data_IF_895996299989
#
_entry.id   IF_895996299989
#
_cell.length_a   1.000
_cell.length_b   1.000
_cell.length_c   1.000
_cell.angle_alpha   90.00
_cell.angle_beta   90.00
_cell.angle_gamma   90.00
#
_symmetry.space_group_name_H-M   'P 1'
#
loop_
_entity.id
_entity.type
_entity.pdbx_description
1 polymer ?
#
# COMPACT_ATOMS: atom_id res chain seq x y z
N UNK A 1 19.41 -6.06 -35.65
CA UNK A 1 21.05 -5.95 -34.74
C UNK A 1 20.46 -4.96 -33.87
N UNK A 2 20.65 -5.29 -32.85
CA UNK A 2 20.38 -4.45 -31.37
C UNK A 2 22.41 -3.72 -31.43
N UNK A 3 22.10 -2.39 -30.88
CA UNK A 3 23.13 -1.43 -30.80
C UNK A 3 24.12 -1.63 -29.27
N UNK A 4 23.22 -2.22 -28.82
CA UNK A 4 23.56 -2.21 -27.04
C UNK A 4 21.68 -2.81 -26.04
N UNK A 5 22.24 -2.55 -25.12
CA UNK A 5 21.22 -3.32 -24.02
C UNK A 5 21.50 -2.64 -22.76
N UNK A 6 20.16 -2.27 -21.81
CA UNK A 6 20.96 -1.92 -20.45
C UNK A 6 20.40 -2.77 -19.81
N UNK A 7 20.67 -3.28 -18.43
CA UNK A 7 20.67 -4.15 -17.26
C UNK A 7 20.92 -3.41 -16.17
N UNK A 8 19.48 -3.46 -15.38
CA UNK A 8 19.31 -2.59 -14.11
C UNK A 8 18.88 -3.63 -13.03
N UNK A 9 18.94 -3.20 -12.00
CA UNK A 9 19.16 -3.69 -10.58
C UNK A 9 18.32 -3.05 -10.10
N UNK A 10 17.22 -3.31 -9.38
CA UNK A 10 16.34 -2.64 -8.26
C UNK A 10 17.07 -2.54 -7.04
N UNK A 11 17.07 -1.83 -6.64
CA UNK A 11 18.23 -1.65 -5.21
C UNK A 11 17.65 -1.31 -4.10
N UNK A 12 16.10 -0.58 -4.19
CA UNK A 12 15.24 -0.29 -2.70
C UNK A 12 13.93 -0.91 -3.16
N UNK A 13 13.55 -1.73 -1.99
CA UNK A 13 12.22 -2.16 -1.81
C UNK A 13 11.55 -1.73 -0.59
N UNK A 14 10.76 -2.73 -0.20
CA UNK A 14 9.77 -2.95 1.00
C UNK A 14 10.91 -3.61 2.39
N UNK A 15 11.64 -4.68 1.76
CA UNK A 15 12.64 -5.33 2.51
C UNK A 15 13.94 -4.50 3.13
N UNK A 16 13.83 -3.09 1.97
CA UNK A 16 15.31 -2.34 2.70
C UNK A 16 16.16 -2.38 1.14
N UNK A 17 17.27 -1.50 1.33
CA UNK A 17 18.00 -1.06 0.34
C UNK A 17 19.22 -2.54 0.01
N UNK A 18 19.13 -2.77 -1.23
CA UNK A 18 20.07 -3.76 -1.34
C UNK A 18 21.76 -3.49 -0.91
N UNK A 19 22.54 -4.67 -0.29
CA UNK A 19 24.01 -4.47 0.50
C UNK A 19 25.17 -3.88 -0.53
N UNK A 20 25.97 -3.02 -0.11
CA UNK A 20 26.96 -2.72 -1.62
C UNK A 20 27.63 -3.66 -2.10
N UNK A 21 27.74 -4.88 -1.07
CA UNK A 21 28.30 -6.14 -1.80
C UNK A 21 27.98 -6.38 -3.34
N UNK A 22 26.20 -6.79 -3.36
CA UNK A 22 25.24 -7.03 -3.90
C UNK A 22 25.37 -6.08 -5.56
N UNK A 23 25.85 -4.70 -5.25
CA UNK A 23 26.06 -4.00 -6.12
C UNK A 23 27.17 -4.28 -6.74
N UNK A 24 28.08 -5.21 -5.81
CA UNK A 24 29.95 -4.75 -6.65
C UNK A 24 29.74 -6.07 -7.26
N UNK A 25 29.33 -7.22 -6.52
CA UNK A 25 28.84 -8.20 -7.41
C UNK A 25 28.25 -8.50 -9.27
N UNK A 26 26.48 -7.23 -8.94
CA UNK A 26 26.17 -6.87 -10.07
C UNK A 26 27.10 -6.45 -11.13
N UNK A 27 27.79 -5.33 -10.55
CA UNK A 27 28.79 -4.76 -11.90
C UNK A 27 29.90 -5.71 -12.42
N UNK A 28 30.34 -6.68 -11.47
CA UNK A 28 31.42 -7.29 -11.64
C UNK A 28 30.83 -8.62 -13.14
N UNK A 29 29.43 -9.15 -12.56
CA UNK A 29 28.52 -10.22 -13.70
C UNK A 29 28.43 -9.30 -14.61
N UNK A 30 28.01 -7.77 -14.89
CA UNK A 30 27.76 -7.60 -16.03
C UNK A 30 28.82 -6.78 -17.19
N UNK A 31 30.37 -6.92 -16.44
CA UNK A 31 32.16 -6.74 -17.11
C UNK A 31 31.90 -7.98 -17.83
N UNK A 32 32.04 -8.75 -17.04
CA UNK A 32 32.13 -10.38 -17.45
C UNK A 32 31.43 -10.45 -18.40
N UNK A 33 29.92 -10.38 -18.65
CA UNK A 33 29.04 -10.39 -19.33
C UNK A 33 29.24 -9.45 -20.93
N UNK A 34 30.06 -8.09 -20.68
CA UNK A 34 29.87 -8.13 -21.67
C UNK A 34 31.35 -8.00 -22.46
N UNK A 35 32.31 -7.90 -21.59
CA UNK A 35 33.44 -9.10 -22.30
C UNK A 35 33.35 -10.23 -22.83
N UNK A 36 32.57 -11.16 -22.62
CA UNK A 36 32.18 -12.29 -23.43
C UNK A 36 31.69 -11.95 -24.57
N UNK A 37 31.28 -10.84 -25.38
CA UNK A 37 30.11 -10.69 -25.98
C UNK A 37 30.88 -9.74 -26.96
N UNK A 38 32.23 -9.07 -26.78
CA UNK A 38 33.48 -8.04 -26.88
C UNK A 38 32.79 -6.68 -26.82
N UNK A 39 31.65 -6.47 -26.09
CA UNK A 39 30.84 -5.51 -25.63
C UNK A 39 31.92 -4.59 -24.54
N UNK A 40 31.53 -3.07 -25.24
CA UNK A 40 32.35 -1.97 -24.49
C UNK A 40 31.22 -1.66 -22.69
N UNK A 41 31.08 -1.49 -21.83
CA UNK A 41 30.09 -1.32 -20.60
C UNK A 41 30.40 -0.03 -19.99
N UNK A 42 29.16 0.65 -19.18
CA UNK A 42 29.66 1.36 -18.33
C UNK A 42 28.59 1.46 -17.22
N UNK A 43 29.59 1.19 -16.37
CA UNK A 43 28.61 0.55 -14.49
C UNK A 43 28.79 2.04 -13.74
N UNK A 44 27.67 2.25 -13.04
CA UNK A 44 27.54 3.35 -12.34
C UNK A 44 28.30 3.10 -10.72
N UNK A 45 28.91 3.66 -10.30
CA UNK A 45 29.95 3.56 -9.24
C UNK A 45 29.14 3.30 -8.01
N UNK A 46 29.40 2.09 -7.23
CA UNK A 46 28.66 1.90 -6.44
C UNK A 46 28.46 2.70 -5.13
N UNK A 47 29.59 3.66 -4.57
CA UNK A 47 29.49 4.54 -3.38
C UNK A 47 28.56 5.74 -3.43
N UNK A 48 28.87 6.46 -5.10
CA UNK A 48 28.35 7.06 -5.14
C UNK A 48 26.69 7.07 -5.44
N UNK A 49 26.50 5.55 -5.78
CA UNK A 49 25.18 5.30 -5.79
C UNK A 49 24.36 4.65 -4.22
N UNK A 50 25.06 4.11 -3.85
CA UNK A 50 24.55 4.91 -2.05
C UNK A 50 24.49 5.87 -1.78
N UNK A 51 25.26 6.84 -1.81
CA UNK A 51 25.14 8.23 -1.08
C UNK A 51 23.48 8.96 -2.01
N UNK A 52 22.91 8.53 -2.64
CA UNK A 52 21.58 8.81 -3.07
C UNK A 52 20.62 7.90 -2.99
N UNK A 53 21.10 6.58 -2.66
CA UNK A 53 20.00 5.13 -2.20
C UNK A 53 19.45 5.26 -0.45
N UNK A 54 20.39 5.96 0.19
CA UNK A 54 20.26 5.44 1.42
C UNK A 54 18.97 6.67 2.08
N UNK A 55 19.29 7.83 1.93
CA UNK A 55 18.33 9.22 1.52
C UNK A 55 16.69 8.59 1.34
N UNK A 56 16.94 7.84 0.15
CA UNK A 56 15.28 7.36 -0.19
C UNK A 56 15.33 6.09 0.16
N UNK A 57 15.98 4.98 0.65
CA UNK A 57 15.21 4.38 1.27
C UNK A 57 14.60 4.34 2.50
N UNK A 58 15.33 5.49 3.38
CA UNK A 58 15.05 5.80 4.51
C UNK A 58 13.51 6.61 4.02
N UNK A 59 13.37 7.79 3.19
CA UNK A 59 11.78 8.32 2.65
C UNK A 59 10.92 7.04 2.37
N UNK A 60 11.75 6.64 2.11
CA UNK A 60 10.67 4.75 1.71
C UNK A 60 10.08 4.49 2.84
N UNK A 61 11.05 4.29 3.72
CA UNK A 61 10.85 3.31 4.92
C UNK A 61 9.42 4.43 5.78
N UNK A 62 9.70 5.81 5.31
CA UNK A 62 8.87 6.80 5.91
C UNK A 62 7.51 6.76 5.98
N UNK A 63 7.75 6.61 4.32
CA UNK A 63 6.08 7.11 3.81
C UNK A 63 5.22 5.62 3.72
N UNK A 64 6.19 4.17 4.13
CA UNK A 64 5.32 3.01 3.66
C UNK A 64 4.54 2.99 4.82
N UNK A 65 3.17 3.17 4.42
CA UNK A 65 2.54 3.52 5.96
C UNK A 65 0.97 2.89 5.57
N UNK A 66 -0.09 1.96 6.21
CA UNK A 66 -1.37 2.09 5.95
C UNK A 66 -1.91 2.24 7.08
N UNK A 67 -3.10 3.46 7.15
CA UNK A 67 -4.22 3.99 8.35
C UNK A 67 -5.13 2.67 8.50
N UNK A 68 -5.73 2.42 9.03
CA UNK A 68 -6.32 1.59 9.70
C UNK A 68 -7.84 2.03 10.21
N UNK A 69 -8.67 1.81 10.02
CA UNK A 69 -9.53 2.18 10.60
C UNK A 69 -10.84 0.89 11.27
N UNK A 70 -10.65 0.70 12.30
CA UNK A 70 -11.86 -0.47 12.96
C UNK A 70 -13.43 -0.22 13.07
N UNK A 71 -13.66 -0.86 12.26
CA UNK A 71 -15.55 -0.37 12.23
C UNK A 71 -15.99 -1.81 13.02
N UNK A 72 -16.42 -1.74 14.89
CA UNK A 72 -16.58 -2.92 15.83
C UNK A 72 -17.64 -2.57 16.47
N UNK A 73 -18.37 -3.69 16.14
CA UNK A 73 -19.41 -4.38 17.20
C UNK A 73 -19.59 -4.50 18.86
N UNK A 74 -20.13 -3.59 19.22
CA UNK A 74 -20.47 -4.19 20.88
C UNK A 74 -20.90 -5.51 20.75
N UNK A 75 -21.89 -6.03 20.36
CA UNK A 75 -22.07 -7.63 20.68
C UNK A 75 -21.72 -8.34 19.33
N UNK A 76 -22.27 -8.35 18.51
CA UNK A 76 -21.53 -9.10 16.72
C UNK A 76 -22.29 -8.80 15.86
N UNK A 77 -21.91 -8.47 14.28
CA UNK A 77 -22.83 -8.62 13.29
C UNK A 77 -22.21 -10.08 12.41
N UNK A 78 -23.56 -10.20 11.67
CA UNK A 78 -23.54 -11.51 10.86
C UNK A 78 -22.49 -11.32 9.48
N UNK A 79 -21.67 -12.13 9.06
CA UNK A 79 -21.24 -11.96 7.63
C UNK A 79 -21.84 -11.84 6.60
N UNK A 80 -22.78 -12.05 7.02
CA UNK A 80 -24.13 -11.77 5.40
C UNK A 80 -24.34 -10.19 5.51
N UNK A 81 -24.81 -9.62 6.82
CA UNK A 81 -24.51 -8.30 6.44
C UNK A 81 -23.42 -7.58 5.89
N UNK A 82 -22.32 -7.76 6.69
CA UNK A 82 -21.14 -6.78 6.30
C UNK A 82 -21.01 -7.65 4.87
N UNK A 83 -21.04 -8.59 4.34
CA UNK A 83 -21.20 -8.80 2.81
C UNK A 83 -21.81 -8.14 2.01
N UNK A 84 -23.25 -8.06 2.29
CA UNK A 84 -24.48 -6.91 1.68
C UNK A 84 -23.54 -6.13 1.73
N UNK A 85 -23.30 -5.33 2.93
CA UNK A 85 -22.89 -3.87 3.31
C UNK A 85 -21.88 -3.38 2.05
N UNK A 86 -20.79 -4.37 2.19
CA UNK A 86 -19.69 -3.84 1.37
C UNK A 86 -19.81 -4.30 -0.46
N UNK A 87 -20.50 -5.01 -0.39
CA UNK A 87 -21.22 -5.65 -2.20
C UNK A 87 -21.72 -4.19 -2.53
N UNK A 88 -23.03 -3.74 -1.70
CA UNK A 88 -23.67 -2.45 -2.38
C UNK A 88 -22.74 -1.21 -2.33
N UNK A 89 -21.71 -0.82 -1.78
CA UNK A 89 -20.48 -0.21 -1.82
C UNK A 89 -19.75 -0.83 -2.86
N UNK A 90 -19.63 -1.42 -3.75
CA UNK A 90 -19.23 -1.92 -4.78
C UNK A 90 -17.58 -2.71 -4.05
N UNK A 91 -17.58 -3.15 -3.06
CA UNK A 91 -16.01 -3.89 -2.82
C UNK A 91 -16.90 -5.39 -3.18
N UNK A 92 -15.79 -6.03 -3.64
CA UNK A 92 -15.48 -7.24 -4.38
C UNK A 92 -14.66 -8.30 -3.21
N UNK A 93 -14.99 -9.73 -3.00
CA UNK A 93 -13.97 -10.55 -2.47
C UNK A 93 -13.39 -11.04 -2.99
N UNK A 94 -12.38 -10.95 -2.91
CA UNK A 94 -11.07 -11.64 -3.75
C UNK A 94 -10.12 -12.04 -2.65
N UNK A 95 -9.60 -13.66 -2.61
CA UNK A 95 -8.90 -13.80 -2.22
C UNK A 95 -8.68 -13.65 -0.20
N UNK A 96 -10.07 -13.62 0.38
CA UNK A 96 -10.13 -13.37 1.56
C UNK A 96 -10.02 -11.67 2.26
N UNK A 97 -10.12 -11.13 1.13
CA UNK A 97 -10.07 -9.78 0.93
C UNK A 97 -11.07 -8.65 0.31
N UNK A 98 -11.93 -8.30 0.97
CA UNK A 98 -12.85 -6.82 0.58
C UNK A 98 -12.11 -6.27 -0.34
N UNK A 99 -12.09 -6.16 -1.44
CA UNK A 99 -11.49 -5.22 -2.81
C UNK A 99 -12.66 -3.99 -3.17
N UNK A 100 -12.33 -2.52 -2.61
CA UNK A 100 -12.82 -1.47 -3.81
C UNK A 100 -11.49 -0.92 -4.77
N UNK A 101 -12.18 -1.02 -6.07
CA UNK A 101 -11.47 -0.83 -7.45
C UNK A 101 -12.04 0.85 -8.21
N UNK A 102 -11.21 1.19 -8.43
CA UNK A 102 -11.07 2.09 -9.26
C UNK A 102 -12.02 1.43 -10.50
N UNK A 103 -12.38 2.90 -11.71
CA UNK A 103 -13.07 2.55 -12.13
C UNK A 103 -12.40 1.92 -13.78
N UNK A 104 -11.14 1.88 -13.67
CA UNK A 104 -9.82 0.71 -14.43
C UNK A 104 -9.29 -0.40 -13.60
N UNK A 105 -10.17 -0.65 -12.84
CA UNK A 105 -9.82 -2.17 -11.84
C UNK A 105 -8.98 -1.74 -11.20
N UNK A 106 -8.09 -0.68 -10.60
CA UNK A 106 -7.34 -0.91 -10.23
C UNK A 106 -7.60 -1.10 -8.58
N UNK A 107 -6.92 -1.73 -7.64
CA UNK A 107 -7.38 -1.77 -6.12
C UNK A 107 -7.04 -0.64 -5.37
N UNK A 108 -7.96 0.30 -4.62
CA UNK A 108 -7.80 1.31 -4.18
C UNK A 108 -7.87 1.13 -2.44
N UNK A 109 -8.93 0.68 -1.92
CA UNK A 109 -8.95 -0.07 -0.12
C UNK A 109 -9.38 -1.22 -0.21
N UNK A 110 -9.22 -1.54 0.96
CA UNK A 110 -9.52 -3.11 1.52
C UNK A 110 -10.21 -3.12 2.45
N UNK A 111 -11.04 -3.76 2.64
CA UNK A 111 -11.70 -4.79 3.94
C UNK A 111 -11.38 -5.83 4.30
N UNK A 112 -10.51 -6.17 5.51
CA UNK A 112 -10.09 -7.15 6.30
C UNK A 112 -10.94 -7.40 7.48
N UNK A 113 -10.85 -9.00 8.15
CA UNK A 113 -11.35 -9.18 9.53
C UNK A 113 -10.42 -8.62 10.37
N UNK A 114 -11.12 -8.14 11.28
CA UNK A 114 -10.18 -7.11 12.79
C UNK A 114 -9.05 -8.23 13.44
N UNK A 115 -8.70 -9.78 13.48
CA UNK A 115 -7.90 -10.34 13.41
C UNK A 115 -6.96 -10.53 12.20
N UNK A 116 -7.44 -9.87 10.62
CA UNK A 116 -6.15 -10.16 9.58
C UNK A 116 -6.69 -11.53 9.32
N UNK A 117 -7.43 -12.64 9.88
CA UNK A 117 -7.67 -13.63 8.83
C UNK A 117 -8.59 -13.29 7.40
N UNK A 118 -8.50 -14.27 6.64
CA UNK A 118 -9.18 -14.10 5.27
C UNK A 118 -10.59 -14.27 5.36
N UNK A 119 -11.47 -13.60 5.25
CA UNK A 119 -12.70 -13.64 4.87
C UNK A 119 -13.06 -15.27 4.02
N UNK A 120 -13.53 -16.01 4.56
CA UNK A 120 -14.56 -17.33 3.77
C UNK A 120 -15.99 -16.79 3.38
N UNK A 121 -15.82 -16.78 1.59
CA UNK A 121 -17.03 -16.93 1.83
C UNK A 121 -17.85 -17.72 2.01
N UNK A 122 -18.01 -18.58 2.15
CA UNK A 122 -19.04 -20.05 2.83
C UNK A 122 -19.33 -19.68 4.17
N UNK A 123 -18.27 -19.25 4.92
CA UNK A 123 -17.97 -18.80 6.27
C UNK A 123 -19.22 -17.60 6.49
N UNK A 124 -18.97 -16.64 5.89
CA UNK A 124 -19.99 -15.61 6.12
C UNK A 124 -21.22 -15.43 5.75
N UNK A 125 -21.72 -16.49 5.49
CA UNK A 125 -23.29 -16.75 5.53
C UNK A 125 -23.63 -17.08 6.91
N UNK A 126 -22.98 -17.92 7.60
CA UNK A 126 -23.25 -18.56 8.81
C UNK A 126 -22.69 -18.02 10.34
N UNK A 127 -21.64 -16.99 9.95
CA UNK A 127 -20.70 -16.85 11.24
C UNK A 127 -20.92 -15.35 11.15
N UNK A 128 -20.46 -14.76 12.89
CA UNK A 128 -20.80 -13.76 13.43
C UNK A 128 -19.58 -13.06 14.07
N UNK A 129 -19.70 -11.89 13.30
CA UNK A 129 -17.91 -11.27 13.57
C UNK A 129 -18.50 -10.33 14.47
N UNK A 130 -17.15 -9.49 14.91
CA UNK A 130 -16.97 -8.19 15.96
C UNK A 130 -16.75 -7.28 15.35
N UNK A 131 -16.23 -7.61 13.93
CA UNK A 131 -16.05 -6.23 12.82
C UNK A 131 -15.65 -6.73 12.22
N UNK A 132 -14.84 -4.94 11.44
CA UNK A 132 -13.66 -5.33 10.44
C UNK A 132 -12.74 -4.18 10.32
N UNK A 133 -11.84 -4.54 9.46
CA UNK A 133 -10.91 -3.26 9.02
C UNK A 133 -11.07 -2.37 7.71
N UNK A 134 -11.01 -1.87 7.94
CA UNK A 134 -11.18 -0.63 6.56
C UNK A 134 -9.20 -0.21 6.42
N UNK A 135 -8.89 -0.70 5.13
CA UNK A 135 -7.66 -0.13 5.58
C UNK A 135 -6.81 0.55 3.91
N UNK A 136 -6.34 1.70 3.83
CA UNK A 136 -5.84 2.79 3.19
C UNK A 136 -4.40 2.91 3.48
N UNK A 137 -3.87 2.58 2.24
CA UNK A 137 -1.98 2.06 2.14
C UNK A 137 -1.80 3.36 1.50
N UNK A 138 -0.67 4.04 1.91
CA UNK A 138 -0.42 5.92 1.19
C UNK A 138 0.03 5.37 -0.13
N UNK A 139 0.79 4.51 -0.34
CA UNK A 139 2.13 4.26 -1.35
C UNK A 139 1.24 3.87 -3.01
N UNK A 140 -0.17 2.70 -2.43
CA UNK A 140 -0.35 2.32 -3.07
C UNK A 140 -2.26 3.18 -4.13
N UNK A 141 -2.68 4.49 -3.53
CA UNK A 141 -3.71 5.26 -3.68
C UNK A 141 -3.13 6.46 -4.30
N UNK A 142 -3.85 7.07 -5.33
CA UNK A 142 -3.84 8.62 -5.72
C UNK A 142 -3.76 9.30 -4.72
N UNK A 143 -2.71 10.05 -4.89
CA UNK A 143 -2.21 11.74 -4.15
C UNK A 143 -3.45 12.30 -4.00
N UNK A 144 -3.68 12.70 -2.35
CA UNK A 144 -4.47 14.00 -2.10
C UNK A 144 -5.84 13.84 -1.72
N UNK A 145 -6.40 15.06 -0.73
CA UNK A 145 -7.33 15.02 0.06
C UNK A 145 -8.48 13.97 -0.28
N UNK A 146 -8.51 14.58 -1.82
CA UNK A 146 -9.96 13.65 -2.50
C UNK A 146 -9.80 12.24 -2.04
N UNK A 147 -9.23 11.42 -2.95
CA UNK A 147 -9.00 9.85 -2.40
C UNK A 147 -9.05 9.78 -0.98
N UNK A 148 -8.59 10.20 0.38
CA UNK A 148 -8.64 9.94 1.76
C UNK A 148 -9.52 10.40 1.89
N UNK A 149 -11.19 11.68 1.74
CA UNK A 149 -12.21 11.53 1.56
C UNK A 149 -13.44 10.94 1.31
N UNK A 150 -12.66 10.27 -0.20
CA UNK A 150 -13.66 9.05 -0.36
C UNK A 150 -13.47 7.72 0.40
N UNK A 151 -12.13 7.36 0.79
CA UNK A 151 -11.91 6.64 1.72
C UNK A 151 -12.88 6.55 3.14
N UNK A 152 -13.14 7.59 3.58
CA UNK A 152 -13.88 8.18 4.80
C UNK A 152 -15.19 8.10 4.73
N UNK A 153 -15.84 8.24 3.30
CA UNK A 153 -17.06 8.38 3.08
C UNK A 153 -17.74 7.15 2.77
N UNK A 154 -16.81 5.76 2.29
CA UNK A 154 -16.84 4.68 2.43
C UNK A 154 -16.95 3.84 3.76
N UNK A 155 -16.38 4.31 4.65
CA UNK A 155 -16.22 4.12 6.43
C UNK A 155 -17.59 4.17 6.99
N UNK A 156 -18.02 5.52 6.89
CA UNK A 156 -19.23 6.30 7.37
C UNK A 156 -20.08 5.36 6.98
N UNK A 157 -20.24 5.37 5.88
CA UNK A 157 -21.27 4.60 5.09
C UNK A 157 -21.97 3.01 6.04
N UNK A 158 -20.50 2.47 5.88
CA UNK A 158 -20.67 1.02 6.50
C UNK A 158 -20.77 1.17 7.81
N UNK A 159 -20.25 2.23 8.63
CA UNK A 159 -20.42 2.22 10.07
C UNK A 159 -22.26 2.99 10.43
N UNK A 160 -22.46 3.47 9.57
CA UNK A 160 -23.76 3.94 9.63
C UNK A 160 -24.69 2.34 9.31
N UNK A 161 -24.64 2.11 8.08
CA UNK A 161 -25.46 0.80 7.76
C UNK A 161 -25.30 -0.49 8.64
N UNK A 162 -24.59 -0.78 9.01
CA UNK A 162 -24.07 -1.55 9.88
C UNK A 162 -24.62 -1.67 11.62
N UNK A 163 -23.92 -0.11 11.83
CA UNK A 163 -24.48 0.10 13.38
C UNK A 163 -23.33 0.18 14.39
N UNK A 164 -22.14 -0.02 13.55
CA UNK A 164 -20.71 -0.19 13.81
C UNK A 164 -19.85 1.36 14.24
N UNK A 165 -18.84 0.82 15.45
CA UNK A 165 -18.21 2.09 16.37
C UNK A 165 -17.08 1.97 15.56
N UNK A 166 -16.88 3.54 15.24
CA UNK A 166 -15.53 3.75 14.32
C UNK A 166 -14.10 4.17 15.57
N UNK A 167 -13.33 3.26 15.76
CA UNK A 167 -12.24 3.33 16.53
C UNK A 167 -11.20 3.14 15.59
N UNK A 168 -9.93 3.98 16.62
CA UNK A 168 -8.43 3.69 15.88
C UNK A 168 -7.66 2.19 16.17
N UNK A 169 -6.36 2.42 15.99
CA UNK A 169 -5.89 1.15 16.33
C UNK A 169 -5.40 0.65 17.96
N UNK A 170 -5.88 2.12 18.97
CA UNK A 170 -5.48 1.88 20.26
C UNK A 170 -7.38 1.72 20.69
N UNK A 171 -8.62 1.37 19.69
CA UNK A 171 -9.75 1.50 20.62
C UNK A 171 -10.21 2.64 20.30
N UNK A 172 -9.60 3.47 20.65
CA UNK A 172 -10.39 5.43 20.95
C UNK A 172 -11.30 5.34 19.85
N UNK A 173 -12.91 6.34 19.91
CA UNK A 173 -13.48 6.42 19.04
C UNK A 173 -12.93 7.90 18.35
N UNK A 174 -12.94 7.88 17.32
CA UNK A 174 -12.40 8.58 16.07
C UNK A 174 -13.33 9.80 16.15
N UNK A 175 -12.24 11.13 16.55
CA UNK A 175 -12.99 12.48 16.53
C UNK A 175 -12.91 13.07 15.06
N UNK A 176 -13.30 14.66 15.16
CA UNK A 176 -13.42 15.26 14.53
C UNK A 176 -11.84 15.96 14.32
N UNK A 177 -11.20 15.79 15.30
CA UNK A 177 -9.45 16.19 15.46
C UNK A 177 -8.76 15.22 14.97
N UNK A 178 -8.75 14.16 15.32
CA UNK A 178 -8.73 12.75 14.78
C UNK A 178 -8.38 12.72 12.92
N UNK A 179 -9.39 13.05 12.88
CA UNK A 179 -9.81 13.21 11.11
C UNK A 179 -8.74 13.75 10.51
N UNK A 180 -8.70 15.34 11.17
CA UNK A 180 -7.67 16.47 10.27
C UNK A 180 -6.35 15.94 10.86
N UNK A 181 -6.31 15.32 11.33
CA UNK A 181 -4.70 15.38 12.10
C UNK A 181 -4.49 14.16 10.90
N UNK A 182 -5.12 13.01 10.61
CA UNK A 182 -4.78 12.04 10.08
C UNK A 182 -4.84 12.55 8.60
N UNK A 183 -5.42 13.13 8.26
CA UNK A 183 -5.75 13.72 6.35
C UNK A 183 -4.63 14.48 6.62
N UNK A 184 -3.84 15.37 7.60
CA UNK A 184 -2.82 16.53 7.34
C UNK A 184 -1.59 15.23 6.76
N UNK A 185 -1.18 14.24 8.28
CA UNK A 185 -0.44 13.11 7.66
C UNK A 185 -0.01 12.47 6.59
N UNK A 186 -1.52 11.97 5.92
CA UNK A 186 -1.66 11.03 4.79
C UNK A 186 -1.04 12.49 3.78
N UNK A 187 -1.60 13.37 3.60
CA UNK A 187 -0.85 14.41 2.69
C UNK A 187 0.44 14.77 2.38
N UNK A 188 0.79 14.89 3.58
CA UNK A 188 2.23 15.20 3.56
C UNK A 188 3.19 14.50 3.36
N UNK A 189 2.90 12.65 4.00
CA UNK A 189 3.17 11.47 3.51
C UNK A 189 3.66 11.67 1.93
N UNK A 190 2.32 11.72 1.15
CA UNK A 190 2.30 11.80 -0.30
C UNK A 190 3.21 12.51 -1.40
N UNK A 191 2.95 13.88 -0.53
CA UNK A 191 3.90 15.16 -1.27
C UNK A 191 4.98 14.54 -1.11
N UNK A 192 5.83 14.46 0.14
CA UNK A 192 6.58 13.89 0.30
C UNK A 192 7.56 12.78 -0.89
N UNK A 193 6.51 11.83 -1.10
CA UNK A 193 6.99 10.37 -2.62
C UNK A 193 6.70 11.88 -3.61
N UNK A 194 5.93 12.63 -3.76
CA UNK A 194 6.14 13.62 -5.41
C UNK A 194 7.09 14.50 -4.95
N UNK A 195 7.61 14.76 -4.30
CA UNK A 195 9.02 15.59 -3.97
C UNK A 195 10.05 14.87 -4.69
N UNK A 196 10.04 13.26 -4.97
CA UNK A 196 11.44 12.44 -5.22
C UNK A 196 10.65 12.14 -6.76
N UNK A 197 9.76 12.40 -7.10
CA UNK A 197 9.10 11.94 -8.06
C UNK A 197 8.65 10.12 -8.17
N UNK A 198 8.02 10.05 -6.84
CA UNK A 198 7.37 8.96 -6.90
C UNK A 198 6.01 9.36 -6.60
N UNK A 199 4.67 8.81 -7.19
CA UNK A 199 3.68 9.00 -7.48
C UNK A 199 3.30 8.27 -6.99
N UNK A 200 2.33 8.42 -5.98
CA UNK A 200 1.60 7.07 -5.20
C UNK A 200 0.70 6.80 -6.35
N UNK A 201 0.54 5.44 -6.31
CA UNK A 201 -0.16 4.24 -6.78
C UNK A 201 0.49 4.24 -8.32
N UNK A 202 1.64 4.42 -8.69
CA UNK A 202 2.32 4.82 -9.62
C UNK A 202 2.97 3.09 -9.23
N UNK A 203 3.22 2.50 -11.09
CA UNK A 203 4.17 1.44 -11.16
C UNK A 203 5.52 1.65 -10.61
N UNK A 204 6.06 2.32 -10.54
CA UNK A 204 7.25 3.09 -10.02
C UNK A 204 7.15 2.52 -7.67
N UNK A 205 6.00 3.17 -7.72
CA UNK A 205 5.59 3.14 -6.06
C UNK A 205 5.17 1.61 -5.93
N UNK A 206 4.39 0.93 -6.73
CA UNK A 206 4.14 -0.54 -6.55
C UNK A 206 5.32 -1.44 -6.90
N UNK A 207 6.20 -0.98 -7.53
CA UNK A 207 7.79 -2.12 -7.61
C UNK A 207 8.64 -1.57 -5.64
N UNK A 208 8.64 -0.35 -5.73
CA UNK A 208 9.28 0.20 -4.24
C UNK A 208 8.61 -0.48 -3.15
N UNK A 209 7.20 -0.44 -3.23
CA UNK A 209 5.93 -1.03 -1.78
C UNK A 209 5.73 -2.52 -1.96
N UNK A 210 6.10 -3.29 -2.59
CA UNK A 210 5.83 -4.83 -2.98
C UNK A 210 6.46 -5.64 -1.87
#
# INVERSE_FOLDING_TARGET
YYQGFVMGLQCISRKGLAAREDLTQFAEQVRQFASQMGAGVAVANADAFMQVAEPMDELCVRVDQTIAIHLVSRESVSGREIKAALESLKFELDAGIFWYRDVHGKNLFNAVNLDSTPFIAAALDDQAYRGFSMLYDLTKVPAGEKTFNQFMDLVVKLSSHLGLDLVDDQLNELSTQWLKDIRSYVVERQDEMLSVDIEPGSELAERLFS
#
